data_IF_762305981945
#
_entry.id   IF_762305981945
#
_cell.length_a   1.000
_cell.length_b   1.000
_cell.length_c   1.000
_cell.angle_alpha   90.00
_cell.angle_beta   90.00
_cell.angle_gamma   90.00
#
_symmetry.space_group_name_H-M   'P 1'
#
loop_
_entity.id
_entity.type
_entity.pdbx_description
1 polymer ?
#
# COMPACT_ATOMS: atom_id res chain seq x y z
N UNK A 1 7.77 3.26 31.81
CA UNK A 1 8.28 4.59 32.03
C UNK A 1 9.72 4.52 31.32
N UNK A 2 8.68 4.98 30.09
CA UNK A 2 9.49 6.64 29.42
C UNK A 2 11.27 6.57 30.14
N UNK A 3 11.89 6.08 28.98
CA UNK A 3 12.52 7.59 28.04
C UNK A 3 13.33 7.11 27.07
N UNK A 4 13.45 7.47 25.79
CA UNK A 4 14.62 7.94 24.79
C UNK A 4 15.30 6.89 24.44
N UNK A 5 15.09 6.29 23.12
CA UNK A 5 16.01 5.93 21.92
C UNK A 5 15.08 5.99 20.68
N UNK A 6 15.36 6.98 19.80
CA UNK A 6 16.08 7.62 19.51
C UNK A 6 15.66 8.43 18.46
N UNK A 7 16.25 9.42 18.05
CA UNK A 7 16.67 10.11 17.26
C UNK A 7 15.58 10.50 15.85
N UNK A 8 14.76 11.28 15.89
CA UNK A 8 15.28 12.50 14.74
C UNK A 8 16.06 11.88 13.63
N UNK A 9 15.63 10.99 12.93
CA UNK A 9 15.74 10.72 11.49
C UNK A 9 14.64 11.81 10.81
N UNK A 10 15.56 13.26 10.74
CA UNK A 10 15.87 13.46 9.48
C UNK A 10 14.96 13.21 8.20
N UNK A 11 14.41 14.29 7.70
CA UNK A 11 13.77 14.81 6.57
C UNK A 11 14.56 13.79 5.51
N UNK A 12 13.76 12.80 5.12
CA UNK A 12 13.24 12.07 4.20
C UNK A 12 11.94 12.88 3.28
N UNK A 13 11.73 14.13 3.00
CA UNK A 13 11.17 14.94 2.29
C UNK A 13 12.15 14.58 1.02
N UNK A 14 12.15 14.08 0.16
CA UNK A 14 12.66 13.50 -0.65
C UNK A 14 13.18 12.91 -0.80
N UNK A 15 11.93 11.86 -1.79
CA UNK A 15 11.61 12.07 -3.30
C UNK A 15 9.99 11.42 -3.35
N UNK A 16 9.06 12.18 -3.16
CA UNK A 16 7.37 11.64 -3.19
C UNK A 16 7.45 11.82 -4.96
N UNK A 17 8.55 12.55 -5.94
CA UNK A 17 8.10 12.41 -7.18
C UNK A 17 7.91 11.27 -7.59
N UNK A 18 6.95 10.87 -7.49
CA UNK A 18 6.65 9.83 -8.84
C UNK A 18 7.30 8.74 -9.41
N UNK A 19 8.03 8.14 -8.38
CA UNK A 19 8.29 6.82 -8.71
C UNK A 19 6.62 5.95 -8.38
N UNK A 20 6.21 5.92 -9.84
CA UNK A 20 5.53 5.08 -10.61
C UNK A 20 5.76 3.20 -10.50
N UNK A 21 5.76 2.43 -9.83
CA UNK A 21 5.39 0.64 -9.62
C UNK A 21 5.14 0.42 -10.00
N UNK A 22 5.18 -1.15 -10.40
CA UNK A 22 3.77 -1.78 -10.53
C UNK A 22 3.14 -2.47 -8.88
N UNK A 23 1.93 -2.81 -8.72
CA UNK A 23 2.16 -3.09 -7.51
C UNK A 23 1.12 -4.22 -7.85
N UNK A 24 0.75 -5.17 -6.93
CA UNK A 24 -0.55 -5.91 -7.24
C UNK A 24 -1.66 -6.45 -5.73
N UNK A 25 -2.53 -5.91 -6.33
CA UNK A 25 -3.45 -5.96 -4.64
C UNK A 25 -3.98 -7.42 -4.75
N UNK A 26 -3.65 -8.42 -3.96
CA UNK A 26 -4.05 -9.60 -3.91
C UNK A 26 -5.26 -9.60 -2.52
N UNK A 27 -6.42 -9.34 -3.39
CA UNK A 27 -7.95 -9.53 -3.06
C UNK A 27 -8.00 -11.29 -2.10
N UNK A 28 -8.55 -11.73 -1.07
CA UNK A 28 -9.45 -12.84 -0.88
C UNK A 28 -11.16 -12.49 -0.89
N UNK A 29 -11.94 -13.33 -1.39
CA UNK A 29 -12.87 -13.21 -1.67
C UNK A 29 -13.67 -14.48 -1.39
N UNK A 30 -14.05 -14.56 -0.21
CA UNK A 30 -14.62 -16.18 0.13
C UNK A 30 -13.89 -17.32 0.43
N UNK A 31 -12.48 -16.67 0.64
CA UNK A 31 -11.38 -17.74 0.59
C UNK A 31 -10.96 -18.02 -1.16
N UNK A 32 -11.12 -17.18 -1.72
CA UNK A 32 -10.47 -17.58 -2.69
C UNK A 32 -9.49 -16.29 -3.08
N UNK A 33 -8.23 -16.34 -3.45
CA UNK A 33 -7.36 -15.46 -3.42
C UNK A 33 -7.04 -15.07 -5.01
N UNK A 34 -7.46 -13.80 -5.29
CA UNK A 34 -7.51 -13.09 -6.75
C UNK A 34 -6.73 -11.78 -6.95
N UNK A 35 -5.70 -11.58 -7.59
CA UNK A 35 -4.59 -10.86 -7.91
C UNK A 35 -5.22 -9.79 -9.35
N UNK A 36 -4.76 -8.22 -8.32
CA UNK A 36 -4.74 -7.33 -9.57
C UNK A 36 -3.79 -6.56 -9.86
N UNK A 37 -3.50 -6.41 -10.62
CA UNK A 37 -1.96 -5.85 -11.14
C UNK A 37 -2.04 -4.36 -11.32
N UNK A 38 -1.23 -3.55 -10.76
CA UNK A 38 -1.71 -2.06 -10.89
C UNK A 38 -0.28 -1.60 -11.50
N UNK A 39 -0.29 -1.31 -12.94
CA UNK A 39 1.01 -1.17 -13.17
C UNK A 39 1.12 0.73 -13.49
N UNK A 40 2.37 1.36 -13.13
CA UNK A 40 2.56 2.16 -13.14
C UNK A 40 1.61 3.43 -12.13
N UNK A 41 1.49 2.60 -11.20
CA UNK A 41 1.14 3.85 -10.04
C UNK A 41 1.33 4.14 -8.70
N UNK A 42 1.45 5.27 -8.42
CA UNK A 42 1.42 5.64 -7.18
C UNK A 42 1.55 4.68 -5.92
N UNK A 43 2.11 4.76 -4.69
CA UNK A 43 2.08 3.49 -3.95
C UNK A 43 0.64 4.15 -3.27
N UNK A 44 0.61 5.19 -3.41
CA UNK A 44 -0.92 6.26 -2.54
C UNK A 44 -2.16 6.01 -3.07
N UNK A 45 -1.88 6.00 -4.36
CA UNK A 45 -3.07 5.22 -6.02
C UNK A 45 -3.40 4.04 -5.77
N UNK A 46 -2.11 3.57 -5.75
CA UNK A 46 -2.45 1.67 -5.46
C UNK A 46 -3.13 1.04 -4.74
N UNK A 47 -2.71 1.84 -3.25
CA UNK A 47 -3.24 1.63 -1.81
C UNK A 47 -4.77 2.16 -2.05
N UNK A 48 -5.27 3.31 -2.32
CA UNK A 48 -6.69 3.94 -2.71
C UNK A 48 -7.52 2.89 -3.69
N UNK A 49 -6.97 2.24 -4.55
CA UNK A 49 -7.48 1.35 -5.74
C UNK A 49 -7.46 0.18 -5.31
N UNK A 50 -6.54 -0.33 -4.05
CA UNK A 50 -6.57 -1.86 -3.63
C UNK A 50 -7.87 -1.67 -2.24
N UNK A 51 -7.96 -0.95 -1.53
CA UNK A 51 -8.66 -0.60 -0.48
C UNK A 51 -10.26 -0.10 -1.16
N UNK A 52 -10.34 0.66 -2.40
CA UNK A 52 -11.73 0.56 -3.05
C UNK A 52 -12.18 -1.14 -3.42
N UNK A 53 -11.21 -2.15 -3.50
CA UNK A 53 -11.71 -3.19 -4.24
C UNK A 53 -11.88 -3.97 -2.66
N UNK A 54 -11.67 -3.70 -1.40
CA UNK A 54 -12.07 -4.61 0.05
C UNK A 54 -13.55 -3.69 0.28
N UNK A 55 -14.49 -3.28 -0.17
CA UNK A 55 -15.35 -2.62 -0.14
C UNK A 55 -16.71 -3.84 -0.48
N UNK A 56 -16.74 -4.88 0.67
CA UNK A 56 -17.52 -5.66 0.27
C UNK A 56 -17.51 -7.14 1.18
N UNK A 57 -16.28 -7.15 2.01
CA UNK A 57 -15.80 -8.24 2.94
C UNK A 57 -14.78 -9.15 2.25
N UNK A 58 -14.47 -8.51 1.57
CA UNK A 58 -12.73 -8.96 0.43
C UNK A 58 -11.67 -8.68 2.21
N UNK A 59 -10.80 -9.44 1.59
CA UNK A 59 -9.74 -8.83 2.44
C UNK A 59 -8.29 -8.71 1.50
N UNK A 60 -8.32 -7.31 0.97
CA UNK A 60 -7.26 -6.80 0.38
C UNK A 60 -5.98 -6.31 0.62
N UNK A 61 -4.84 -7.43 0.27
CA UNK A 61 -3.57 -6.39 0.17
C UNK A 61 -2.80 -6.24 -0.27
N UNK A 62 -1.68 -4.89 -0.71
CA UNK A 62 -1.21 -4.20 -1.48
C UNK A 62 0.23 -5.12 -1.37
N UNK A 63 1.02 -5.36 -2.32
CA UNK A 63 2.18 -6.34 -2.49
C UNK A 63 2.55 -5.36 -3.70
#
# INVERSE_FOLDING_TARGET
MKKLLFVFAIAAIGSLASCKKDYTCECTILGVSTSFELEDQKKGDAEDACDALEAGGSECELK
#
